data_IF_581957693264
#
_entry.id   IF_581957693264
#
_cell.length_a   1.000
_cell.length_b   1.000
_cell.length_c   1.000
_cell.angle_alpha   90.00
_cell.angle_beta   90.00
_cell.angle_gamma   90.00
#
_symmetry.space_group_name_H-M   'P 1'
#
loop_
_entity.id
_entity.type
_entity.pdbx_description
1 polymer ?
#
# COMPACT_ATOMS: atom_id res chain seq x y z
N UNK A 1 -12.56 9.58 -11.10
CA UNK A 1 -12.63 9.01 -9.89
C UNK A 1 -12.99 7.49 -10.55
N UNK A 2 -12.25 6.53 -10.06
CA UNK A 2 -12.35 5.16 -10.25
C UNK A 2 -13.27 4.56 -8.98
N UNK A 3 -14.61 3.84 -9.26
CA UNK A 3 -14.67 3.42 -7.81
C UNK A 3 -14.66 1.50 -8.38
N UNK A 4 -13.88 1.14 -6.91
CA UNK A 4 -13.28 -0.07 -6.88
C UNK A 4 -14.17 -1.06 -6.24
N UNK A 5 -14.66 -2.20 -6.49
CA UNK A 5 -15.10 -3.20 -5.40
C UNK A 5 -14.51 -3.97 -4.54
N UNK A 6 -14.09 -3.88 -3.10
CA UNK A 6 -13.03 -4.66 -2.67
C UNK A 6 -13.82 -5.68 -2.24
N UNK A 7 -14.71 -5.92 -2.27
CA UNK A 7 -14.87 -7.50 -2.73
C UNK A 7 -14.73 -8.58 -3.45
N UNK A 8 -14.21 -7.74 -4.54
CA UNK A 8 -13.64 -8.37 -6.07
C UNK A 8 -12.80 -9.43 -5.44
N UNK A 9 -12.58 -10.68 -6.52
CA UNK A 9 -11.81 -11.61 -6.17
C UNK A 9 -11.19 -12.38 -4.89
N UNK A 10 -10.27 -12.20 -4.29
CA UNK A 10 -9.89 -12.93 -3.17
C UNK A 10 -10.26 -12.23 -1.95
N UNK A 11 -10.94 -11.05 -2.35
CA UNK A 11 -11.45 -10.16 -1.37
C UNK A 11 -10.43 -9.48 -0.23
N UNK A 12 -9.53 -9.83 -0.79
CA UNK A 12 -8.19 -9.56 0.35
C UNK A 12 -7.45 -8.15 0.24
N UNK A 13 -6.24 -7.82 1.00
CA UNK A 13 -5.51 -6.83 1.14
C UNK A 13 -5.55 -6.14 -0.29
N UNK A 14 -5.11 -7.19 -1.32
CA UNK A 14 -4.07 -7.09 -2.27
C UNK A 14 -4.80 -5.84 -3.12
N UNK A 15 -5.83 -5.62 -3.61
CA UNK A 15 -6.22 -5.28 -4.57
C UNK A 15 -6.40 -3.78 -3.91
N UNK A 16 -6.66 -3.57 -2.70
CA UNK A 16 -6.73 -2.16 -1.83
C UNK A 16 -4.96 -1.33 -2.24
N UNK A 17 -3.78 -2.28 -1.97
CA UNK A 17 -2.12 -2.03 -1.90
C UNK A 17 -2.29 -1.56 -3.64
N UNK A 18 -2.33 -2.51 -4.61
CA UNK A 18 -2.60 -2.38 -6.13
C UNK A 18 -3.04 -1.10 -6.38
N UNK A 19 -4.57 -0.90 -6.06
CA UNK A 19 -5.30 0.63 -6.62
C UNK A 19 -4.30 1.57 -6.25
N UNK A 20 -4.02 1.60 -4.67
CA UNK A 20 -3.63 2.63 -4.17
C UNK A 20 -1.82 3.38 -5.20
N UNK A 21 -1.52 2.12 -5.33
CA UNK A 21 -0.33 2.46 -6.18
C UNK A 21 -0.55 2.87 -7.57
N UNK A 22 -1.29 2.17 -8.28
CA UNK A 22 -1.98 3.05 -9.19
C UNK A 22 -2.82 3.97 -9.38
N UNK A 23 -3.48 4.59 -8.53
CA UNK A 23 -3.66 6.10 -8.00
C UNK A 23 -2.60 6.85 -7.78
N UNK A 24 -1.55 6.66 -6.93
CA UNK A 24 -0.16 7.92 -7.15
C UNK A 24 0.31 7.25 -8.00
N UNK A 25 0.75 6.71 -9.25
CA UNK A 25 0.75 6.77 -10.17
C UNK A 25 0.36 7.46 -10.95
N UNK A 26 -0.92 7.28 -11.56
CA UNK A 26 -1.89 7.59 -12.71
C UNK A 26 -2.64 9.44 -11.86
N UNK A 27 -2.22 9.60 -10.84
CA UNK A 27 -2.63 11.23 -10.01
C UNK A 27 -4.39 10.69 -9.78
N UNK A 28 -4.96 9.77 -10.51
CA UNK A 28 -6.32 8.99 -9.96
C UNK A 28 -6.85 8.86 -8.92
N UNK A 29 -8.00 9.70 -8.50
CA UNK A 29 -8.69 9.51 -6.96
C UNK A 29 -9.68 8.24 -7.17
N UNK A 30 -8.57 7.51 -6.49
CA UNK A 30 -9.59 5.88 -6.03
C UNK A 30 -11.00 6.16 -4.99
N UNK A 31 -12.12 5.30 -5.18
CA UNK A 31 -12.88 4.78 -4.03
C UNK A 31 -13.19 3.07 -4.18
N UNK A 32 -12.75 3.17 -2.50
CA UNK A 32 -13.04 1.50 -2.41
C UNK A 32 -14.51 1.66 -1.71
N UNK A 33 -15.03 0.55 -1.79
CA UNK A 33 -16.55 0.16 -1.15
C UNK A 33 -16.48 -1.62 -1.40
N UNK A 34 -17.08 -1.75 -0.12
CA UNK A 34 -17.50 -3.15 0.81
C UNK A 34 -15.79 -4.35 0.91
N UNK A 35 -14.72 -3.33 1.28
CA UNK A 35 -13.35 -3.43 1.66
C UNK A 35 -13.64 -4.55 2.50
N UNK A 36 -12.85 -6.11 1.56
CA UNK A 36 -13.11 -7.32 2.56
C UNK A 36 -14.21 -7.92 2.74
N UNK A 37 -15.22 -7.17 2.29
CA UNK A 37 -16.85 -7.51 2.85
C UNK A 37 -17.02 -9.22 2.60
N UNK A 38 -16.09 -10.15 2.10
CA UNK A 38 -16.39 -11.71 1.96
C UNK A 38 -15.09 -12.31 3.04
N UNK A 39 -14.75 -11.59 4.16
CA UNK A 39 -13.72 -11.97 4.81
C UNK A 39 -14.25 -12.14 6.50
N UNK A 40 -13.88 -13.03 7.08
CA UNK A 40 -14.66 -13.23 8.69
C UNK A 40 -14.34 -12.11 9.46
N UNK A 41 -13.41 -11.44 9.20
CA UNK A 41 -12.74 -9.82 9.49
C UNK A 41 -13.44 -9.20 8.50
N UNK A 42 -14.48 -8.37 7.99
CA UNK A 42 -14.56 -7.49 7.13
C UNK A 42 -13.83 -5.95 7.38
N UNK A 43 -13.78 -5.21 6.29
CA UNK A 43 -12.90 -4.16 6.25
C UNK A 43 -11.37 -3.90 6.04
N UNK A 44 -11.19 -2.62 7.24
CA UNK A 44 -9.81 -2.09 7.26
C UNK A 44 -9.55 -2.99 8.32
N UNK A 45 -8.19 -3.45 7.90
CA UNK A 45 -6.92 -3.67 9.28
C UNK A 45 -5.84 -3.17 9.56
N UNK A 46 -5.27 -2.94 10.88
CA UNK A 46 -4.00 -2.22 10.99
C UNK A 46 -2.95 -2.21 10.09
N UNK A 47 -2.44 -3.25 9.52
CA UNK A 47 -1.87 -3.55 7.94
C UNK A 47 -2.36 -2.62 6.80
N UNK A 48 -3.68 -2.21 6.93
CA UNK A 48 -4.28 -1.74 5.60
C UNK A 48 -4.03 -0.17 5.65
N UNK A 49 -4.34 -0.19 6.82
CA UNK A 49 -4.33 1.53 7.05
C UNK A 49 -2.62 2.06 7.55
N UNK A 50 -1.95 0.71 7.58
CA UNK A 50 -0.64 1.00 7.10
C UNK A 50 -0.15 2.15 5.98
N UNK A 51 -1.29 0.52 5.33
CA UNK A 51 -0.55 0.93 3.61
C UNK A 51 -1.05 2.24 3.09
N UNK A 52 -2.17 3.14 3.74
CA UNK A 52 -2.94 3.78 3.19
C UNK A 52 -2.39 4.73 3.63
N UNK A 53 -2.16 5.14 5.20
CA UNK A 53 -1.03 5.98 5.80
C UNK A 53 -0.19 6.33 4.99
N UNK A 54 0.98 5.60 4.63
CA UNK A 54 2.16 5.36 3.77
C UNK A 54 2.07 6.29 2.52
N UNK A 55 1.20 5.63 1.96
CA UNK A 55 0.55 5.90 0.49
C UNK A 55 0.24 7.61 0.52
N UNK A 56 -0.78 7.91 1.83
CA UNK A 56 -1.28 9.39 1.52
C UNK A 56 0.13 9.74 2.03
N UNK A 57 0.61 10.15 2.78
CA UNK A 57 2.48 10.69 3.02
C UNK A 57 3.16 10.82 1.31
N UNK A 58 3.19 9.68 0.73
CA UNK A 58 4.11 9.36 -0.49
C UNK A 58 3.22 10.71 -1.02
N UNK A 59 1.73 10.65 -1.81
CA UNK A 59 0.93 10.71 -2.44
C UNK A 59 0.50 12.62 -2.37
N UNK A 60 0.50 13.19 -0.95
CA UNK A 60 0.18 14.51 -0.26
C UNK A 60 -1.25 14.17 -0.17
N UNK A 61 -1.66 12.83 -0.32
CA UNK A 61 -3.02 12.26 -0.11
C UNK A 61 -4.05 12.96 0.24
N UNK A 62 -5.71 13.39 0.33
CA UNK A 62 -6.66 13.52 1.04
C UNK A 62 -7.24 11.93 1.28
N UNK A 63 -7.42 11.67 2.45
CA UNK A 63 -8.37 10.36 2.37
C UNK A 63 -9.23 10.56 3.47
N UNK A 64 -10.34 9.67 2.95
CA UNK A 64 -11.85 9.66 4.25
C UNK A 64 -12.01 8.60 4.18
N UNK A 65 -12.25 7.74 5.50
CA UNK A 65 -12.81 6.26 5.63
C UNK A 65 -11.38 5.67 6.09
N UNK A 66 -10.17 6.24 6.35
CA UNK A 66 -8.82 4.94 6.68
C UNK A 66 -9.25 5.05 8.32
N UNK A 67 -10.11 3.96 8.49
CA UNK A 67 -10.64 3.81 9.81
C UNK A 67 -10.14 2.36 10.36
N UNK A 68 -10.17 1.85 11.46
CA UNK A 68 -10.29 0.40 11.50
C UNK A 68 -11.58 -0.39 10.84
N UNK A 69 -11.88 -1.49 10.73
CA UNK A 69 -13.01 -1.85 10.23
C UNK A 69 -13.76 -1.18 9.01
N UNK A 70 -13.20 0.02 8.66
CA UNK A 70 -14.07 0.58 7.16
C UNK A 70 -14.36 -0.36 6.36
N UNK A 71 -15.30 -0.29 6.01
CA UNK A 71 -15.62 -1.03 4.19
C UNK A 71 -15.65 0.04 3.32
N UNK A 72 -15.51 1.69 3.42
CA UNK A 72 -15.39 2.34 2.35
C UNK A 72 -13.99 3.26 2.85
N UNK A 73 -13.08 3.46 1.57
CA UNK A 73 -12.11 4.70 1.68
C UNK A 73 -12.32 4.94 0.10
N UNK A 74 -12.16 6.60 0.35
CA UNK A 74 -11.72 7.26 -0.32
C UNK A 74 -9.94 8.04 -0.38
N UNK A 75 -9.79 7.71 -1.69
CA UNK A 75 -8.12 8.09 -1.40
C UNK A 75 -7.98 9.20 -2.60
N UNK A 76 -7.14 10.49 -2.61
CA UNK A 76 -7.13 11.45 -3.45
C UNK A 76 -6.12 11.77 -3.38
N UNK A 77 -4.86 11.47 -4.66
CA UNK A 77 -3.28 11.99 -4.55
C UNK A 77 -3.51 13.28 -5.15
N UNK A 78 -2.68 14.24 -4.49
CA UNK A 78 -2.69 15.71 -5.21
C UNK A 78 -1.11 15.63 -5.77
N UNK A 79 -0.10 14.51 -4.93
CA UNK A 79 1.41 14.86 -5.87
C UNK A 79 1.77 12.75 -5.77
N UNK A 80 3.32 13.04 -6.22
CA UNK A 80 4.22 12.04 -5.89
C UNK A 80 5.41 12.53 -5.37
N UNK A 81 5.52 12.15 -4.12
CA UNK A 81 6.91 12.68 -3.34
C UNK A 81 7.83 12.02 -3.11
N UNK A 82 8.80 12.40 -3.57
CA UNK A 82 10.57 11.52 -3.19
C UNK A 82 10.47 12.08 -1.92
N UNK A 83 11.51 11.48 -1.00
CA UNK A 83 11.72 11.72 0.48
C UNK A 83 12.02 10.76 1.38
N UNK A 84 12.26 10.80 2.18
CA UNK A 84 12.67 10.24 3.76
C UNK A 84 11.11 9.71 4.39
N UNK A 85 10.80 8.78 4.56
CA UNK A 85 9.54 8.20 4.97
C UNK A 85 10.01 7.02 6.46
N UNK A 86 9.20 7.10 7.67
CA UNK A 86 9.52 5.94 8.24
C UNK A 86 7.76 5.68 8.89
N UNK A 87 7.99 4.63 8.83
CA UNK A 87 6.41 3.86 9.71
C UNK A 87 6.60 2.72 10.24
N UNK A 88 6.01 2.83 11.83
CA UNK A 88 6.57 1.64 12.97
C UNK A 88 4.59 1.27 12.10
N UNK A 89 4.51 -0.42 12.35
CA UNK A 89 3.31 -1.01 12.01
C UNK A 89 2.59 -0.88 13.63
N UNK A 90 3.31 -0.71 14.54
CA UNK A 90 2.94 -1.01 15.74
C UNK A 90 2.32 -2.61 16.14
N UNK A 91 2.69 -3.38 14.83
CA UNK A 91 2.33 -4.92 14.69
C UNK A 91 3.26 -5.97 14.61
N UNK A 92 2.72 -6.81 14.01
CA UNK A 92 3.52 -8.01 13.58
C UNK A 92 3.06 -7.99 12.51
N UNK A 93 2.17 -6.87 11.66
CA UNK A 93 2.00 -6.58 10.14
C UNK A 93 3.04 -6.74 9.39
N UNK A 94 2.43 -7.69 8.09
CA UNK A 94 4.00 -7.39 7.38
C UNK A 94 4.51 -6.30 6.94
N UNK A 95 5.55 -6.18 6.86
CA UNK A 95 6.41 -4.95 6.15
C UNK A 95 6.68 -4.60 5.01
N UNK A 96 6.60 -6.07 4.30
CA UNK A 96 6.73 -6.03 2.71
C UNK A 96 5.64 -5.79 2.11
N UNK A 97 4.55 -6.20 2.36
CA UNK A 97 3.49 -5.77 1.97
C UNK A 97 2.84 -3.86 2.19
N UNK A 98 3.49 -3.79 3.10
CA UNK A 98 3.64 -2.52 3.25
C UNK A 98 4.21 -1.31 2.00
N UNK A 99 5.59 -1.92 1.94
CA UNK A 99 6.57 -1.83 0.59
C UNK A 99 5.66 -1.16 -0.57
N UNK A 100 5.23 -2.55 -0.63
CA UNK A 100 4.61 -2.99 -1.86
C UNK A 100 3.52 -1.95 -2.75
N UNK A 101 3.28 -1.21 -1.40
CA UNK A 101 1.82 0.04 -1.84
C UNK A 101 2.42 0.55 -2.36
N UNK A 102 4.02 1.21 -1.88
CA UNK A 102 4.34 2.51 -2.07
C UNK A 102 6.08 2.37 -3.15
N UNK A 103 6.35 1.39 -3.41
CA UNK A 103 7.59 1.04 -3.82
C UNK A 103 7.56 1.03 -5.34
N UNK A 104 6.72 1.31 -6.13
CA UNK A 104 6.64 1.55 -7.70
C UNK A 104 6.36 3.04 -7.58
N UNK A 105 5.62 3.58 -7.09
CA UNK A 105 5.23 5.05 -7.19
C UNK A 105 6.59 5.30 -6.59
N UNK A 106 7.20 5.41 -5.47
CA UNK A 106 8.66 6.23 -5.35
C UNK A 106 9.46 5.80 -6.70
N UNK A 107 9.81 4.54 -7.36
CA UNK A 107 10.41 4.34 -8.19
C UNK A 107 10.44 5.35 -9.16
N UNK A 108 8.92 6.16 -9.41
CA UNK A 108 8.46 7.30 -10.24
C UNK A 108 8.87 8.41 -9.99
N UNK A 109 9.14 8.49 -8.67
CA UNK A 109 9.32 10.31 -7.55
C UNK A 109 10.05 11.16 -8.64
N UNK A 110 9.78 11.95 -8.31
CA UNK A 110 11.00 13.26 -8.90
C UNK A 110 12.39 13.18 -8.21
N UNK A 111 12.86 12.26 -7.92
CA UNK A 111 14.09 12.64 -6.75
C UNK A 111 14.08 10.55 -5.82
N UNK A 112 15.29 10.69 -5.38
CA UNK A 112 15.93 9.54 -4.46
C UNK A 112 15.04 9.28 -3.07
N UNK A 113 14.32 7.92 -2.43
CA UNK A 113 13.46 7.92 -1.52
C UNK A 113 13.93 7.18 -0.77
N UNK A 114 13.72 7.07 0.53
CA UNK A 114 14.12 5.77 1.74
C UNK A 114 12.69 6.26 2.75
N UNK A 115 12.96 4.33 2.55
CA UNK A 115 11.44 4.27 3.76
C UNK A 115 12.19 3.15 4.74
N UNK A 116 11.63 3.10 5.65
CA UNK A 116 12.18 2.66 6.56
C UNK A 116 10.88 2.30 7.78
N UNK A 117 10.66 0.82 7.24
CA UNK A 117 9.57 0.06 7.73
C UNK A 117 9.56 -0.73 9.10
N UNK A 118 9.18 -0.69 10.42
CA UNK A 118 9.03 -1.08 11.22
C UNK A 118 7.43 -1.84 11.80
N UNK A 119 7.98 -3.58 11.55
CA UNK A 119 6.98 -4.72 11.68
C UNK A 119 7.37 -6.04 11.42
N UNK A 120 6.37 -6.70 11.18
CA UNK A 120 6.64 -8.23 10.52
C UNK A 120 7.59 -8.15 9.38
N UNK A 121 8.22 -9.13 9.54
CA UNK A 121 9.74 -9.68 8.26
C UNK A 121 9.18 -10.99 7.33
N UNK A 122 8.67 -11.73 8.29
CA UNK A 122 8.56 -12.88 8.01
C UNK A 122 7.41 -13.35 8.65
N UNK A 123 6.07 -12.96 7.83
CA UNK A 123 4.86 -13.49 8.05
C UNK A 123 4.59 -14.89 6.49
N UNK A 124 3.44 -15.70 7.10
CA UNK A 124 3.30 -17.02 6.36
C UNK A 124 2.98 -16.88 5.02
N UNK A 125 1.69 -15.18 4.91
CA UNK A 125 1.25 -14.79 3.37
C UNK A 125 1.80 -13.72 2.96
N UNK A 126 2.84 -13.36 3.38
CA UNK A 126 3.61 -12.30 2.28
C UNK A 126 4.77 -12.75 2.36
N UNK A 127 5.76 -11.91 1.36
CA UNK A 127 7.01 -12.59 0.56
C UNK A 127 7.73 -11.83 2.12
N UNK A 128 8.80 -13.15 2.99
CA UNK A 128 9.99 -12.51 3.28
C UNK A 128 10.63 -11.97 3.15
N UNK A 129 11.51 -11.00 4.27
CA UNK A 129 12.52 -9.75 3.73
C UNK A 129 13.80 -10.38 2.68
N UNK A 130 14.01 -11.95 2.56
CA UNK A 130 14.96 -12.45 1.86
C UNK A 130 14.71 -12.39 0.14
N UNK A 131 13.47 -12.73 0.19
CA UNK A 131 12.62 -12.45 -1.33
C UNK A 131 12.70 -11.47 -1.68
N UNK A 132 12.85 -10.36 -0.94
CA UNK A 132 12.47 -8.55 -1.64
C UNK A 132 13.78 -8.28 -1.98
N UNK A 133 14.99 -8.78 -1.00
CA UNK A 133 16.01 -8.21 -1.10
C UNK A 133 16.89 -9.10 -2.10
N UNK A 134 16.65 -10.37 -2.38
CA UNK A 134 17.37 -11.58 -3.14
C UNK A 134 17.02 -11.97 -4.46
N UNK A 135 15.88 -11.95 -4.70
CA UNK A 135 14.93 -12.28 -5.87
C UNK A 135 14.24 -11.20 -6.36
N UNK A 136 13.03 -10.59 -5.71
CA UNK A 136 12.43 -9.04 -6.24
C UNK A 136 13.41 -8.15 -6.78
N UNK A 137 14.11 -7.34 -5.25
CA UNK A 137 14.57 -6.26 -6.06
C UNK A 137 16.00 -6.63 -6.96
N UNK A 138 16.18 -7.79 -7.13
CA UNK A 138 17.14 -7.73 -8.59
C UNK A 138 16.62 -7.57 -9.96
N UNK A 139 15.57 -7.94 -10.01
CA UNK A 139 14.56 -8.25 -10.98
C UNK A 139 13.95 -6.88 -11.39
N UNK A 140 13.49 -6.25 -10.40
CA UNK A 140 12.89 -4.24 -10.28
C UNK A 140 14.36 -3.71 -10.91
N UNK A 141 15.79 -3.57 -10.57
CA UNK A 141 16.83 -3.08 -10.80
C UNK A 141 16.98 -3.23 -12.64
N UNK A 142 16.92 -4.63 -12.92
CA UNK A 142 16.94 -5.29 -14.20
C UNK A 142 15.82 -4.60 -14.91
N UNK A 143 14.97 -4.12 -14.88
CA UNK A 143 13.97 -3.33 -15.30
C UNK A 143 14.15 -2.28 -15.81
N UNK A 144 15.19 -1.64 -15.00
CA UNK A 144 15.30 -0.22 -14.93
C UNK A 144 14.63 0.35 -13.62
N UNK A 145 14.33 -0.04 -12.67
CA UNK A 145 13.91 0.46 -11.57
C UNK A 145 14.96 0.80 -10.66
#
# INVERSE_FOLDING_TARGET
MITIDGSAGEGGGQILRTSLALSLLTQTPVRFERIRAGRRRPGLRAQHLSCVRLAAQVGRAEVSGAELESQSLTFRPRALLAGDYELDLGTAGSTSLVLQTVLLPLLHADGPSRVRLEGGTHNPLAPPFEFLERVYLPWVERAGG
#
